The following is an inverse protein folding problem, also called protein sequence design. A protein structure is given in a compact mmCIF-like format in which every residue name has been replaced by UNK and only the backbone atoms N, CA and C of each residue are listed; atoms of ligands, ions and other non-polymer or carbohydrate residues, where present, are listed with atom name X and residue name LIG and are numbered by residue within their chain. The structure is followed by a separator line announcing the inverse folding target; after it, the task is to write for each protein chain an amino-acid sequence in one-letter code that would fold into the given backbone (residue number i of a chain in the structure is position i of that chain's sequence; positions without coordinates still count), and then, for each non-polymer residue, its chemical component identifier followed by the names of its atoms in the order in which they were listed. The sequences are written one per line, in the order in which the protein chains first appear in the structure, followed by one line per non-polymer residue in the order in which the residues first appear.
data_IF_521401555928
#
_entry.id   IF_521401555928
#
_cell.length_a   1.000
_cell.length_b   1.000
_cell.length_c   1.000
_cell.angle_alpha   90.00
_cell.angle_beta   90.00
_cell.angle_gamma   90.00
#
_symmetry.space_group_name_H-M   'P 1'
#
loop_
_entity.id
_entity.type
_entity.pdbx_description
1 polymer ?
#
# COMPACT_ATOMS: atom_id res chain seq x y z
N UNK A 1 33.03 42.78 33.10
CA UNK A 1 31.51 42.45 34.26
C UNK A 1 30.48 42.89 32.51
N UNK A 2 29.64 42.23 32.81
CA UNK A 2 27.79 42.41 31.42
C UNK A 2 28.46 41.49 30.14
N UNK A 3 27.95 40.16 30.06
CA UNK A 3 26.65 39.83 29.39
C UNK A 3 26.62 39.60 28.61
N UNK A 4 26.70 37.68 28.11
CA UNK A 4 26.09 36.84 27.49
C UNK A 4 24.45 37.53 26.58
N UNK A 5 24.53 36.67 25.35
CA UNK A 5 23.27 36.41 24.68
C UNK A 5 22.21 37.00 23.51
N UNK A 6 22.13 36.44 22.98
CA UNK A 6 21.63 35.46 22.37
C UNK A 6 21.28 35.65 20.64
N UNK A 7 22.30 35.06 19.66
CA UNK A 7 21.64 34.18 18.78
C UNK A 7 19.93 34.30 17.91
N UNK A 8 20.58 34.30 16.69
CA UNK A 8 19.44 33.74 16.11
C UNK A 8 17.92 33.95 15.66
N UNK A 9 17.40 34.78 14.24
CA UNK A 9 16.39 34.75 14.07
C UNK A 9 16.52 34.55 12.36
N UNK A 10 17.25 33.62 12.24
CA UNK A 10 17.06 32.83 10.91
C UNK A 10 15.35 31.69 10.64
N UNK A 11 14.34 32.58 10.52
CA UNK A 11 13.34 32.38 10.41
C UNK A 11 13.00 32.14 8.69
N UNK A 12 13.76 30.68 8.69
CA UNK A 12 12.97 29.87 7.51
C UNK A 12 11.78 29.39 7.92
N UNK A 13 11.13 29.95 7.15
CA UNK A 13 9.57 29.70 6.99
C UNK A 13 9.90 28.69 5.83
N UNK A 14 10.02 27.70 6.20
CA UNK A 14 9.96 26.24 5.63
C UNK A 14 8.54 26.23 5.66
N UNK A 15 7.56 26.94 5.30
CA UNK A 15 5.97 26.73 5.12
C UNK A 15 6.50 25.38 3.84
N UNK A 16 6.23 24.37 4.40
CA UNK A 16 6.33 23.20 3.89
C UNK A 16 5.30 23.66 3.17
N UNK A 17 5.26 24.09 1.55
CA UNK A 17 4.27 24.21 0.43
C UNK A 17 4.52 22.16 0.34
N UNK A 18 3.49 21.35 1.02
CA UNK A 18 3.14 20.61 0.92
C UNK A 18 1.94 20.26 -0.30
N UNK A 19 3.58 20.20 -1.60
CA UNK A 19 2.61 19.72 -2.96
C UNK A 19 1.63 18.75 -2.65
N UNK A 20 0.53 19.03 -2.76
CA UNK A 20 -0.54 18.15 -3.17
C UNK A 20 0.28 17.01 -4.23
N UNK A 21 0.79 16.52 -4.36
CA UNK A 21 0.93 15.09 -5.44
C UNK A 21 0.49 14.66 -6.24
N UNK A 22 -0.03 15.67 -7.18
CA UNK A 22 -1.13 15.85 -7.90
C UNK A 22 -0.42 14.27 -9.22
N UNK A 23 -1.58 13.70 -9.56
CA UNK A 23 -1.04 12.05 -10.47
C UNK A 23 -1.69 13.03 -12.34
N UNK A 24 -1.04 12.53 -12.90
CA UNK A 24 -1.26 12.99 -13.69
C UNK A 24 -2.10 13.06 -14.77
N UNK A 25 -3.15 14.10 -14.96
CA UNK A 25 -4.55 14.05 -16.01
C UNK A 25 -4.23 12.79 -16.97
N UNK A 26 -5.61 12.41 -16.90
CA UNK A 26 -5.66 11.13 -18.09
C UNK A 26 -4.55 10.06 -17.67
N UNK A 27 -3.90 9.64 -16.48
CA UNK A 27 -3.35 8.89 -15.89
C UNK A 27 -4.63 7.54 -15.47
N UNK A 28 -4.09 5.91 -15.66
CA UNK A 28 -4.88 5.13 -15.64
C UNK A 28 -4.50 3.79 -14.47
N UNK A 29 -5.16 3.39 -13.67
CA UNK A 29 -4.99 2.47 -12.75
C UNK A 29 -4.38 1.28 -13.64
N UNK A 30 -3.26 0.42 -13.15
CA UNK A 30 -2.99 -0.62 -14.18
C UNK A 30 -3.08 -1.76 -13.10
N UNK A 31 -2.83 -2.15 -11.53
CA UNK A 31 -2.94 -2.48 -10.82
C UNK A 31 -3.52 -2.62 -9.48
N UNK A 32 -3.80 -3.36 -8.24
CA UNK A 32 -4.27 -3.13 -8.01
C UNK A 32 -3.71 -4.65 -6.48
N UNK A 33 -3.32 -4.23 -5.82
CA UNK A 33 -2.30 -4.81 -4.80
C UNK A 33 -3.21 -5.22 -3.12
N UNK A 34 -3.19 -6.17 -2.60
CA UNK A 34 -3.41 -6.70 -1.41
C UNK A 34 -2.31 -6.96 -1.10
N UNK A 35 -1.60 -6.12 0.49
CA UNK A 35 0.22 -6.88 0.92
C UNK A 35 0.05 -6.66 2.54
N UNK A 36 0.70 -7.22 2.93
CA UNK A 36 0.69 -7.61 4.60
C UNK A 36 2.00 -6.53 4.44
N UNK A 37 1.98 -5.35 5.45
CA UNK A 37 2.45 -4.52 6.18
C UNK A 37 3.40 -5.17 7.42
N UNK A 38 4.69 -4.79 7.07
CA UNK A 38 6.00 -5.26 8.77
C UNK A 38 5.29 -5.41 9.78
N UNK A 39 4.13 -3.97 10.27
CA UNK A 39 4.14 -4.11 11.40
C UNK A 39 2.72 -4.16 12.25
N UNK A 40 1.94 -5.04 11.22
CA UNK A 40 1.34 -6.12 11.88
C UNK A 40 1.99 -7.24 12.58
N UNK A 41 2.62 -7.54 12.56
CA UNK A 41 3.94 -8.53 13.10
C UNK A 41 3.75 -8.30 14.64
N UNK A 42 3.31 -6.73 14.71
CA UNK A 42 3.87 -6.31 16.47
C UNK A 42 2.48 -5.68 17.06
N UNK A 43 1.54 -5.62 16.14
CA UNK A 43 0.44 -5.02 16.70
C UNK A 43 -0.75 -6.33 17.03
N UNK A 44 -0.90 -7.55 16.44
CA UNK A 44 -1.86 -8.12 16.30
C UNK A 44 -1.02 -9.32 16.84
N UNK A 45 0.43 -10.24 17.21
CA UNK A 45 0.84 -10.78 17.95
C UNK A 45 0.67 -10.55 19.38
N UNK A 46 0.47 -11.98 20.10
CA UNK A 46 0.22 -11.45 21.45
C UNK A 46 1.99 -11.38 22.07
N UNK A 47 2.31 -12.56 21.32
CA UNK A 47 3.88 -12.93 21.72
C UNK A 47 4.66 -13.11 20.90
N UNK A 48 5.65 -11.51 20.56
CA UNK A 48 6.60 -10.83 19.94
C UNK A 48 7.68 -11.92 19.80
N UNK A 49 7.70 -12.99 20.85
CA UNK A 49 9.42 -13.72 20.19
C UNK A 49 9.10 -14.60 19.34
N UNK A 50 8.35 -14.76 18.41
CA UNK A 50 7.94 -15.75 17.60
C UNK A 50 7.65 -15.41 16.30
N UNK A 51 8.19 -13.87 15.80
CA UNK A 51 7.36 -13.23 15.46
C UNK A 51 8.71 -13.24 14.25
N UNK A 52 8.68 -13.66 12.85
CA UNK A 52 9.72 -13.76 11.84
C UNK A 52 9.35 -12.42 10.98
N UNK A 53 10.59 -11.44 10.84
CA UNK A 53 10.59 -10.76 9.67
C UNK A 53 10.03 -10.58 8.07
N UNK A 54 9.66 -9.93 7.87
CA UNK A 54 8.79 -10.37 6.20
C UNK A 54 10.56 -10.09 5.25
N UNK A 55 11.97 -9.68 5.52
CA UNK A 55 13.35 -9.18 5.34
C UNK A 55 13.68 -10.86 4.59
N UNK A 56 13.03 -11.98 4.73
CA UNK A 56 13.49 -13.58 4.10
C UNK A 56 12.51 -13.78 3.22
N UNK A 57 13.07 -13.54 1.89
CA UNK A 57 12.51 -14.03 0.90
C UNK A 57 13.12 -15.60 0.65
N UNK A 58 12.52 -16.69 1.11
CA UNK A 58 13.04 -17.84 0.70
C UNK A 58 12.79 -18.18 -1.21
N UNK A 59 14.01 -19.06 -2.02
CA UNK A 59 14.00 -18.83 -3.39
C UNK A 59 12.82 -18.74 -3.95
N UNK A 60 11.29 -19.14 -3.36
CA UNK A 60 10.14 -19.39 -4.46
C UNK A 60 9.16 -18.79 -4.08
N UNK A 61 9.54 -17.61 -2.98
CA UNK A 61 8.32 -16.44 -2.99
C UNK A 61 8.30 -15.07 -3.69
N UNK A 62 7.57 -14.65 -4.34
CA UNK A 62 7.42 -13.39 -5.20
C UNK A 62 7.85 -11.80 -3.93
N UNK A 63 8.99 -11.63 -5.00
CA UNK A 63 9.71 -10.65 -4.35
C UNK A 63 9.00 -9.62 -3.49
N UNK A 64 9.10 -8.99 -2.25
CA UNK A 64 8.04 -7.62 -1.97
C UNK A 64 8.89 -6.60 -2.40
N UNK A 65 7.74 -5.33 -1.92
CA UNK A 65 7.15 -4.24 -2.44
C UNK A 65 8.53 -3.72 -1.57
N UNK A 66 9.60 -2.77 -1.57
CA UNK A 66 10.52 -1.72 -0.78
C UNK A 66 9.69 -0.53 -1.09
N UNK A 67 9.36 0.02 -0.22
CA UNK A 67 8.53 1.99 -0.10
C UNK A 67 8.93 2.65 0.82
N UNK A 68 9.53 3.60 0.61
CA UNK A 68 9.64 4.79 2.04
C UNK A 68 10.78 4.06 2.85
N UNK A 69 11.39 2.75 2.90
CA UNK A 69 12.13 2.21 3.54
C UNK A 69 11.24 1.24 4.39
N UNK A 70 10.34 0.61 4.40
CA UNK A 70 9.41 -0.58 4.57
C UNK A 70 9.14 -1.66 3.43
N UNK A 71 8.89 -2.57 3.86
CA UNK A 71 8.78 -4.17 3.34
C UNK A 71 7.26 -4.48 2.98
N UNK A 72 6.50 -4.29 1.72
CA UNK A 72 5.21 -5.27 2.09
C UNK A 72 5.65 -6.70 1.13
N UNK A 73 4.70 -7.55 1.46
CA UNK A 73 4.63 -8.99 0.59
C UNK A 73 3.07 -8.36 0.15
N UNK A 74 3.53 -9.20 -1.08
CA UNK A 74 2.11 -8.98 -1.75
C UNK A 74 1.11 -10.54 -1.83
N UNK A 75 -0.39 -10.15 -1.04
CA UNK A 75 -0.52 -11.27 -0.93
C UNK A 75 -2.21 -11.51 -2.16
N UNK A 76 -2.36 -10.72 -2.66
CA UNK A 76 -3.01 -10.42 -3.94
C UNK A 76 -2.48 -9.02 -4.89
N UNK A 77 -2.24 -9.97 -6.28
CA UNK A 77 -2.19 -8.72 -7.49
C UNK A 77 -2.92 -8.94 -8.10
N UNK A 78 -3.89 -7.99 -8.40
CA UNK A 78 -5.14 -7.98 -9.87
C UNK A 78 -4.58 -6.64 -10.75
N UNK A 79 -4.58 -7.19 -12.02
CA UNK A 79 -3.92 -6.83 -13.24
C UNK A 79 -5.24 -6.47 -13.76
N UNK A 80 -4.99 -4.81 -14.40
CA UNK A 80 -6.30 -4.43 -14.86
C UNK A 80 -6.39 -4.16 -17.01
N UNK A 81 -6.88 -4.11 -17.27
CA UNK A 81 -7.49 -3.69 -18.29
C UNK A 81 -7.28 -2.68 -18.38
N UNK A 82 -6.72 -1.41 -19.35
CA UNK A 82 -6.93 0.09 -19.53
C UNK A 82 -8.39 0.93 -18.99
N UNK A 83 -9.51 -0.11 -19.34
CA UNK A 83 -10.81 0.50 -18.62
C UNK A 83 -10.90 0.17 -17.37
N UNK A 84 -10.12 -0.38 -16.75
CA UNK A 84 -10.28 -0.35 -15.16
C UNK A 84 -10.74 -2.01 -14.62
N UNK A 85 -11.20 -3.01 -15.88
CA UNK A 85 -11.66 -4.09 -15.54
C UNK A 85 -10.57 -4.78 -15.06
N UNK A 86 -11.36 -6.20 -14.41
CA UNK A 86 -10.06 -7.40 -13.80
C UNK A 86 -9.47 -7.91 -15.60
N UNK A 87 -8.29 -8.47 -15.37
CA UNK A 87 -7.27 -9.00 -16.34
C UNK A 87 -7.03 -10.18 -15.67
N UNK A 88 -6.69 -10.06 -14.47
CA UNK A 88 -6.06 -11.49 -13.96
C UNK A 88 -5.80 -10.88 -12.59
N UNK A 89 -6.31 -11.89 -11.71
CA UNK A 89 -5.80 -12.29 -10.19
C UNK A 89 -4.76 -13.40 -10.23
N UNK A 90 -3.86 -12.62 -9.05
CA UNK A 90 -2.98 -13.58 -8.69
C UNK A 90 -2.57 -13.44 -7.40
N UNK A 91 -2.69 -14.78 -6.37
CA UNK A 91 -2.63 -15.03 -5.27
C UNK A 91 -1.36 -15.56 -5.09
N UNK A 92 -0.38 -14.82 -3.95
CA UNK A 92 1.35 -15.27 -4.09
C UNK A 92 0.65 -16.25 -2.66
N UNK A 93 1.47 -17.38 -3.00
CA UNK A 93 1.78 -18.53 -1.90
C UNK A 93 2.87 -18.01 -1.28
N UNK A 94 3.30 -18.05 0.12
CA UNK A 94 4.86 -17.44 0.54
C UNK A 94 4.65 -18.56 1.23
N UNK A 95 6.33 -19.80 1.56
CA UNK A 95 6.43 -20.97 1.58
C UNK A 95 7.19 -20.46 3.48
N UNK A 96 7.80 -18.99 2.79
CA UNK A 96 8.26 -18.75 4.32
C UNK A 96 7.87 -18.08 5.60
N UNK A 97 6.27 -18.42 5.10
CA UNK A 97 5.40 -17.29 5.92
C UNK A 97 3.86 -18.47 6.07
N UNK A 98 3.36 -18.65 7.20
CA UNK A 98 2.24 -18.87 7.58
C UNK A 98 1.53 -17.53 8.34
N UNK A 99 0.17 -17.47 8.05
CA UNK A 99 -0.27 -16.36 7.85
C UNK A 99 -1.26 -16.59 9.51
N UNK A 100 -1.03 -18.06 10.30
CA UNK A 100 -2.04 -18.16 11.66
C UNK A 100 -0.49 -17.29 12.75
N UNK A 101 1.01 -17.19 12.12
CA UNK A 101 1.58 -16.90 13.09
C UNK A 101 1.52 -15.07 13.44
N UNK A 102 0.77 -14.39 12.44
CA UNK A 102 0.39 -13.10 12.76
C UNK A 102 -1.40 -12.75 13.21
N UNK A 103 -1.60 -13.75 13.43
CA UNK A 103 -3.20 -13.66 13.58
C UNK A 103 -3.67 -13.69 12.55
N UNK A 104 -3.39 -13.28 11.14
CA UNK A 104 -4.15 -13.50 9.63
C UNK A 104 -4.90 -14.52 9.70
N UNK A 105 -6.13 -14.47 8.68
CA UNK A 105 -6.79 -15.84 7.69
C UNK A 105 -6.10 -15.71 6.58
N UNK A 106 -5.58 -16.32 5.62
CA UNK A 106 -5.55 -16.15 4.55
C UNK A 106 -7.03 -16.22 4.08
N UNK A 107 -6.46 -15.36 2.53
CA UNK A 107 -7.73 -14.72 1.64
C UNK A 107 -7.94 -16.18 1.07
N UNK A 108 -9.15 -16.37 0.46
CA UNK A 108 -9.96 -17.19 0.08
C UNK A 108 -10.73 -16.21 -1.47
N UNK A 109 -10.35 -16.24 -2.42
CA UNK A 109 -10.83 -15.49 -3.33
C UNK A 109 -11.67 -16.88 -4.26
N UNK A 110 -12.66 -17.04 -4.64
CA UNK A 110 -13.88 -17.31 -5.97
C UNK A 110 -13.30 -16.64 -7.49
N UNK A 111 -12.14 -17.02 -8.03
CA UNK A 111 -11.99 -15.92 -9.17
C UNK A 111 -13.22 -16.10 -10.21
N UNK A 112 -14.07 -16.89 -10.15
CA UNK A 112 -15.02 -16.80 -11.30
C UNK A 112 -16.27 -15.56 -11.04
N UNK A 113 -16.21 -15.57 -9.47
CA UNK A 113 -17.66 -14.43 -8.79
C UNK A 113 -16.65 -13.07 -8.79
N UNK A 114 -15.47 -12.86 -8.74
CA UNK A 114 -15.04 -11.55 -9.05
C UNK A 114 -15.29 -10.89 -10.05
N UNK A 115 -14.94 -11.70 -11.59
CA UNK A 115 -14.76 -10.98 -12.75
C UNK A 115 -16.05 -10.50 -13.23
N UNK A 116 -16.77 -10.38 -13.11
CA UNK A 116 -18.06 -10.14 -13.84
C UNK A 116 -18.63 -7.83 -13.51
N UNK A 117 -17.91 -8.11 -12.45
CA UNK A 117 -18.49 -6.63 -11.87
C UNK A 117 -17.42 -6.04 -11.40
N UNK A 118 -16.30 -6.23 -11.56
CA UNK A 118 -14.83 -5.78 -11.22
C UNK A 118 -13.99 -4.38 -11.98
N UNK A 119 -14.48 -3.18 -11.66
CA UNK A 119 -13.80 -2.09 -12.10
C UNK A 119 -13.38 -1.26 -10.61
N UNK A 120 -12.22 -0.90 -11.58
CA UNK A 120 -11.31 0.36 -10.44
C UNK A 120 -11.21 1.15 -11.43
N UNK A 121 -11.12 2.44 -10.94
CA UNK A 121 -10.76 3.85 -11.56
C UNK A 121 -10.35 4.83 -10.85
N UNK A 122 -9.87 5.39 -11.31
CA UNK A 122 -9.54 7.24 -10.63
C UNK A 122 -11.45 7.89 -10.78
N UNK A 123 -11.20 8.70 -9.55
CA UNK A 123 -12.48 9.73 -9.72
C UNK A 123 -12.33 10.82 -10.52
N UNK A 124 -12.93 11.03 -10.96
CA UNK A 124 -12.80 12.18 -12.40
C UNK A 124 -12.00 13.91 -11.81
N UNK A 125 -11.53 13.70 -10.33
CA UNK A 125 -10.48 15.35 -10.04
C UNK A 125 -9.52 14.11 -9.44
N UNK A 126 -9.40 12.60 -9.78
CA UNK A 126 -8.06 12.00 -9.30
C UNK A 126 -7.47 11.95 -8.18
N UNK A 127 -8.28 12.62 -7.00
CA UNK A 127 -8.01 12.79 -5.80
C UNK A 127 -8.49 11.61 -4.70
N UNK A 128 -9.09 10.72 -5.60
CA UNK A 128 -9.68 9.51 -4.91
C UNK A 128 -9.94 7.82 -6.44
N UNK A 129 -9.83 7.04 -4.82
CA UNK A 129 -9.92 5.97 -6.53
C UNK A 129 -11.22 5.17 -6.09
N UNK A 130 -12.05 4.85 -7.08
CA UNK A 130 -13.28 4.13 -7.34
C UNK A 130 -12.90 2.54 -7.40
N UNK A 131 -13.46 2.06 -6.16
CA UNK A 131 -12.70 0.20 -6.17
C UNK A 131 -14.01 -0.56 -6.06
N UNK A 132 -14.70 -0.98 -7.17
CA UNK A 132 -16.00 -0.86 -7.56
C UNK A 132 -17.42 -0.82 -6.66
N UNK A 133 -17.72 -0.90 -5.76
CA UNK A 133 -18.63 0.25 -4.95
C UNK A 133 -17.92 1.11 -4.06
N UNK A 134 -16.61 0.92 -3.70
CA UNK A 134 -15.63 1.79 -2.60
C UNK A 134 -15.24 3.03 -3.46
N UNK A 135 -15.32 4.03 -2.30
CA UNK A 135 -14.53 5.13 -2.70
C UNK A 135 -13.57 5.56 -1.71
N UNK A 136 -12.47 5.43 -2.35
CA UNK A 136 -11.28 5.56 -1.22
C UNK A 136 -10.33 6.55 -1.78
N UNK A 137 -10.35 7.51 -0.67
CA UNK A 137 -9.41 8.48 -0.16
C UNK A 137 -7.67 8.09 -0.33
N UNK A 138 -6.85 9.11 -1.21
CA UNK A 138 -5.48 8.47 -1.89
C UNK A 138 -5.25 9.26 -0.51
N UNK A 139 -4.10 8.84 0.51
CA UNK A 139 -3.48 9.46 1.79
C UNK A 139 -2.33 9.49 1.08
N UNK A 140 -1.53 9.09 0.04
CA UNK A 140 -0.12 9.23 -0.11
C UNK A 140 0.18 8.31 -1.57
N UNK A 141 1.00 9.07 -2.37
CA UNK A 141 1.73 9.29 -3.64
C UNK A 141 3.29 8.83 -3.53
N UNK A 142 3.69 7.99 -4.62
CA UNK A 142 5.22 8.04 -5.09
C UNK A 142 5.27 7.56 -6.07
N UNK A 143 5.17 8.80 -6.69
CA UNK A 143 5.35 8.86 -7.98
C UNK A 143 6.47 8.33 -8.84
N UNK A 144 7.54 7.99 -8.00
CA UNK A 144 8.82 7.44 -8.61
C UNK A 144 8.28 5.93 -9.12
N UNK A 145 7.57 5.52 -8.25
CA UNK A 145 7.23 3.67 -7.95
C UNK A 145 5.82 3.98 -8.79
N UNK A 146 5.10 5.06 -9.16
CA UNK A 146 3.96 4.97 -9.58
C UNK A 146 3.14 4.26 -8.62
N UNK A 147 3.25 4.08 -7.39
CA UNK A 147 2.28 4.01 -6.62
C UNK A 147 1.34 4.77 -5.87
N UNK A 148 0.25 4.20 -5.28
CA UNK A 148 -0.68 5.23 -3.99
C UNK A 148 -1.23 4.48 -3.36
N UNK A 149 -1.16 4.75 -2.17
CA UNK A 149 -1.92 3.80 -0.58
C UNK A 149 -2.99 5.29 -0.90
N UNK A 150 -4.16 4.21 -0.38
CA UNK A 150 -5.29 5.04 0.03
C UNK A 150 -5.64 4.77 1.67
N UNK A 151 -6.58 6.12 2.16
CA UNK A 151 -6.76 6.14 3.96
C UNK A 151 -7.69 4.46 3.93
N UNK A 152 -7.25 3.89 4.79
CA UNK A 152 -7.92 2.90 5.16
C UNK A 152 -7.63 2.06 6.55
N UNK A 153 -8.03 1.59 7.34
CA UNK A 153 -7.66 1.13 9.00
C UNK A 153 -6.75 -0.21 8.39
N UNK A 154 -6.02 0.34 9.29
CA UNK A 154 -4.64 -1.28 9.33
C UNK A 154 -4.22 -2.03 9.78
N UNK A 155 -5.87 -1.66 10.84
CA UNK A 155 -5.78 -3.22 11.95
C UNK A 155 -6.23 -4.49 11.29
N UNK A 156 -6.42 -4.57 9.99
CA UNK A 156 -6.77 -6.30 9.72
C UNK A 156 -5.44 -6.87 8.98
N UNK A 157 -4.44 -5.93 8.97
CA UNK A 157 -2.98 -6.52 8.56
C UNK A 157 -3.20 -6.39 7.24
N UNK A 158 -4.02 -5.84 6.63
CA UNK A 158 -3.95 -5.70 4.65
C UNK A 158 -3.70 -4.22 4.34
N UNK A 159 -3.17 -3.99 3.97
CA UNK A 159 -3.68 -2.70 3.11
C UNK A 159 -3.35 -2.46 1.60
N UNK A 160 -4.38 -1.73 1.07
CA UNK A 160 -4.48 -1.85 -0.47
C UNK A 160 -3.12 -0.92 -1.23
N UNK A 161 -2.62 -1.08 -1.74
CA UNK A 161 -1.61 -0.31 -2.78
C UNK A 161 -2.25 -0.34 -4.29
N UNK A 162 -2.22 0.73 -4.77
CA UNK A 162 -2.61 0.80 -6.64
C UNK A 162 -1.24 0.93 -7.47
N UNK A 163 -1.49 0.99 -8.67
CA UNK A 163 -0.27 1.25 -9.66
C UNK A 163 -0.96 1.79 -10.32
N UNK A 164 -0.07 3.05 -10.84
CA UNK A 164 -0.93 3.58 -12.09
C UNK A 164 -0.10 3.86 -13.29
N UNK A 165 -0.11 4.20 -14.47
CA UNK A 165 0.82 4.72 -15.44
C UNK A 165 0.24 6.04 -15.99
#
# INVERSE_FOLDING_TARGET
MKTTLYKLAFLFLLIGCERKFEIPPKSKLTAKYIVLNENISRRIIHNLNDVKEFDKSDNNDKEPFKIGGKVYKIDLDFRLYPNGHLKVLNQNLYHSFNYSDFGLKKIQIDQKTISENFLIKFSPSYDKIIDCNDTLEIEKNYPKEKLLFVKENRNSGRIRIYEYK
#
